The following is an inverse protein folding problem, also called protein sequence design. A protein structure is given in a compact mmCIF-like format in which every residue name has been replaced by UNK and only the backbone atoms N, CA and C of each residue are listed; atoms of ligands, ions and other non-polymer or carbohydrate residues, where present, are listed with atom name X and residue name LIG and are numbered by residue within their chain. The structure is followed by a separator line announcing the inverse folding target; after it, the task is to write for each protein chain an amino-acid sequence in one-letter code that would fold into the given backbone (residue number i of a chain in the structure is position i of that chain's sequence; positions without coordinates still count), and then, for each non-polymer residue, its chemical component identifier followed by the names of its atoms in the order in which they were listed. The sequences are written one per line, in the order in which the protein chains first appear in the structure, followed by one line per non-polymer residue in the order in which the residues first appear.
data_IF_158408168393
#
_entry.id   IF_158408168393
#
_cell.length_a   1.000
_cell.length_b   1.000
_cell.length_c   1.000
_cell.angle_alpha   90.00
_cell.angle_beta   90.00
_cell.angle_gamma   90.00
#
_symmetry.space_group_name_H-M   'P 1'
#
loop_
_entity.id
_entity.type
_entity.pdbx_description
1 polymer ?
#
# COMPACT_ATOMS: atom_id res chain seq x y z
N UNK A 1 -16.54 17.12 11.73
CA UNK A 1 -15.06 17.05 10.58
C UNK A 1 -15.61 18.41 10.22
N UNK A 2 -14.56 19.22 9.97
CA UNK A 2 -14.97 20.56 9.49
C UNK A 2 -13.85 21.10 8.67
N UNK A 3 -13.87 22.21 8.52
CA UNK A 3 -11.94 23.19 8.76
C UNK A 3 -11.15 22.97 8.24
N UNK A 4 -10.79 21.58 9.68
CA UNK A 4 -9.90 21.19 9.42
C UNK A 4 -9.32 20.30 9.14
N UNK A 5 -10.23 19.13 8.60
CA UNK A 5 -10.20 18.34 7.66
C UNK A 5 -10.14 18.44 6.54
N UNK A 6 -10.83 19.40 5.51
CA UNK A 6 -10.45 20.14 4.72
C UNK A 6 -9.02 20.21 4.40
N UNK A 7 -8.72 21.44 5.13
CA UNK A 7 -7.42 21.92 5.19
C UNK A 7 -6.69 20.73 5.26
N UNK A 8 -6.59 19.57 6.09
CA UNK A 8 -5.74 18.81 5.89
C UNK A 8 -5.40 18.21 4.34
N UNK A 9 -7.17 17.93 3.70
CA UNK A 9 -6.98 17.21 2.47
C UNK A 9 -6.50 17.68 1.13
N UNK A 10 -6.56 19.19 1.52
CA UNK A 10 -5.64 20.10 0.54
C UNK A 10 -3.98 20.12 0.36
N UNK A 11 -3.50 19.79 1.46
CA UNK A 11 -2.04 19.79 1.57
C UNK A 11 -1.27 18.08 1.76
N UNK A 12 -2.36 16.84 1.95
CA UNK A 12 -2.13 15.74 2.37
C UNK A 12 -2.86 14.61 1.02
N UNK A 13 -1.80 14.41 -0.09
CA UNK A 13 -2.27 13.28 -0.47
C UNK A 13 -2.90 11.79 0.06
N UNK A 14 -3.76 11.59 -0.32
CA UNK A 14 -4.18 9.70 0.55
C UNK A 14 -4.69 9.35 -0.44
N UNK A 15 -3.97 7.78 -0.83
CA UNK A 15 -4.55 6.62 -1.59
C UNK A 15 -4.63 5.56 -1.48
N UNK A 16 -6.26 5.13 -1.01
CA UNK A 16 -6.06 4.36 -0.61
C UNK A 16 -6.80 2.87 -1.74
N UNK A 17 -5.99 1.36 -1.54
CA UNK A 17 -7.01 0.64 -2.26
C UNK A 17 -8.24 -0.37 -1.76
N UNK A 18 -8.94 -0.36 -2.75
CA UNK A 18 -10.53 -1.07 -1.98
C UNK A 18 -11.13 -2.33 -3.28
N UNK A 19 -11.93 -3.32 -2.65
CA UNK A 19 -12.51 -4.03 -3.71
C UNK A 19 -13.34 -3.25 -4.52
N UNK A 20 -13.77 -2.50 -4.48
CA UNK A 20 -14.82 -1.16 -5.08
C UNK A 20 -14.15 0.38 -5.71
N UNK A 21 -12.97 0.31 -5.56
CA UNK A 21 -12.18 1.48 -6.27
C UNK A 21 -12.76 1.62 -7.06
N UNK A 22 -13.32 2.96 -7.87
CA UNK A 22 -13.94 3.00 -8.87
C UNK A 22 -12.28 3.07 -10.55
N UNK A 23 -11.02 2.97 -9.91
CA UNK A 23 -9.57 3.24 -10.75
C UNK A 23 -9.46 1.75 -10.58
N UNK A 24 -9.35 0.86 -11.60
CA UNK A 24 -9.13 -0.71 -11.90
C UNK A 24 -7.29 -0.61 -11.17
N UNK A 25 -6.72 0.39 -11.14
CA UNK A 25 -5.28 -0.18 -10.56
C UNK A 25 -4.94 0.49 -9.17
N UNK A 26 -6.19 0.73 -8.33
CA UNK A 26 -6.50 1.12 -7.05
C UNK A 26 -7.30 -0.02 -6.33
N UNK A 27 -7.24 -0.95 -7.09
CA UNK A 27 -8.60 -2.34 -6.45
C UNK A 27 -7.63 -3.13 -5.63
N UNK A 28 -8.29 -3.83 -4.56
CA UNK A 28 -7.44 -4.81 -3.94
C UNK A 28 -6.86 -6.19 -4.44
N UNK A 29 -5.89 -6.53 -4.30
CA UNK A 29 -5.49 -7.86 -5.10
C UNK A 29 -5.26 -9.06 -3.99
N UNK A 30 -5.63 -9.42 -4.83
CA UNK A 30 -5.81 -11.00 -3.77
C UNK A 30 -4.58 -11.92 -4.85
N UNK A 31 -4.40 -12.98 -3.59
CA UNK A 31 -3.15 -13.99 -3.50
C UNK A 31 -3.67 -15.05 -3.43
N UNK A 32 -3.29 -16.21 -4.12
CA UNK A 32 -3.33 -17.83 -3.66
C UNK A 32 -2.72 -18.19 -2.89
N UNK A 33 -2.62 -17.48 -1.47
CA UNK A 33 -1.54 -18.48 -0.38
C UNK A 33 -2.11 -17.71 0.98
N UNK A 34 -1.69 -18.33 2.09
CA UNK A 34 -1.97 -17.97 3.19
C UNK A 34 -1.63 -16.58 3.68
N UNK A 35 -2.34 -15.99 4.68
CA UNK A 35 -1.99 -14.40 5.15
C UNK A 35 -0.55 -14.51 5.68
N UNK A 36 0.02 -15.89 6.74
CA UNK A 36 1.26 -15.79 6.82
C UNK A 36 2.08 -15.92 5.85
N UNK A 37 2.32 -16.23 4.34
CA UNK A 37 3.23 -16.58 3.70
C UNK A 37 3.27 -15.08 3.07
N UNK A 38 2.20 -15.18 2.87
CA UNK A 38 2.34 -13.41 2.26
C UNK A 38 2.81 -12.64 2.95
N UNK A 39 2.69 -12.18 4.44
CA UNK A 39 3.23 -11.80 5.10
C UNK A 39 4.62 -11.28 4.81
N UNK A 40 5.05 -12.74 4.92
CA UNK A 40 6.84 -12.91 5.11
C UNK A 40 7.27 -12.96 3.72
N UNK A 41 6.43 -12.84 2.69
CA UNK A 41 6.88 -12.59 1.22
C UNK A 41 7.37 -11.14 0.87
N UNK A 42 6.06 -10.49 1.25
CA UNK A 42 5.98 -8.85 1.41
C UNK A 42 7.00 -8.64 2.36
N UNK A 43 7.13 -8.72 3.71
CA UNK A 43 8.02 -8.02 4.43
C UNK A 43 9.84 -8.54 3.97
N UNK A 44 9.72 -9.66 3.27
CA UNK A 44 11.12 -9.89 2.92
C UNK A 44 11.43 -8.84 1.97
N UNK A 45 10.66 -8.97 0.82
CA UNK A 45 10.76 -8.18 -0.36
C UNK A 45 10.99 -6.39 -0.21
N UNK A 46 10.23 -5.87 0.80
CA UNK A 46 10.61 -4.63 1.12
C UNK A 46 11.71 -4.48 2.13
N UNK A 47 12.34 -5.04 2.33
CA UNK A 47 13.73 -5.17 3.30
C UNK A 47 14.62 -4.96 2.42
N UNK A 48 14.40 -5.43 0.87
CA UNK A 48 15.58 -5.58 -0.24
C UNK A 48 15.09 -4.27 -1.03
N UNK A 49 13.98 -3.62 -1.12
CA UNK A 49 13.85 -2.77 -2.15
C UNK A 49 14.62 -1.38 -1.58
N UNK A 50 15.31 -0.41 -2.11
CA UNK A 50 16.06 0.54 -2.39
C UNK A 50 15.15 1.36 -1.82
N UNK A 51 15.39 2.60 -1.02
CA UNK A 51 14.04 3.79 -0.76
C UNK A 51 13.09 3.45 0.33
N UNK A 52 13.05 2.32 1.25
CA UNK A 52 12.05 2.01 1.66
C UNK A 52 12.88 1.68 3.20
N UNK A 53 12.13 2.44 3.99
CA UNK A 53 12.36 2.56 5.72
C UNK A 53 10.98 1.48 6.17
N UNK A 54 11.14 0.58 6.35
CA UNK A 54 9.99 -0.04 7.37
C UNK A 54 10.01 0.26 8.87
N UNK A 55 9.00 1.06 9.03
CA UNK A 55 8.77 1.49 10.68
C UNK A 55 8.43 0.08 11.60
N UNK A 56 7.28 -0.59 11.15
CA UNK A 56 6.63 -1.59 11.57
C UNK A 56 6.20 -2.70 10.42
N UNK A 57 6.44 -3.93 11.74
CA UNK A 57 5.93 -5.14 10.90
C UNK A 57 4.91 -5.87 11.71
N UNK A 58 4.32 -5.78 11.84
CA UNK A 58 3.45 -7.01 12.82
C UNK A 58 2.44 -7.85 12.09
N UNK A 59 2.80 -8.97 11.95
CA UNK A 59 2.53 -9.80 11.38
C UNK A 59 0.93 -10.65 11.95
N UNK A 60 0.44 -10.29 13.48
CA UNK A 60 -0.82 -10.79 13.91
C UNK A 60 -1.78 -9.47 13.34
N UNK A 61 -1.56 -8.75 13.14
CA UNK A 61 -2.73 -7.81 12.45
C UNK A 61 -2.25 -7.98 11.18
N UNK A 62 -1.43 -8.52 10.34
CA UNK A 62 -1.51 -8.41 8.80
C UNK A 62 -0.90 -6.53 8.50
N UNK A 63 -0.43 -6.14 9.09
CA UNK A 63 0.29 -4.72 9.04
C UNK A 63 1.39 -4.26 8.80
N UNK A 64 2.11 -3.63 7.73
CA UNK A 64 2.97 -3.35 7.39
C UNK A 64 3.36 -1.41 7.48
N UNK A 65 3.86 -1.32 8.32
CA UNK A 65 4.32 0.53 7.80
C UNK A 65 5.47 0.68 7.40
N UNK A 66 5.43 1.62 6.81
CA UNK A 66 7.08 2.02 6.58
C UNK A 66 6.56 3.47 5.48
N UNK A 67 8.25 4.16 5.31
CA UNK A 67 8.26 5.23 4.22
C UNK A 67 9.40 5.20 3.61
N UNK A 68 9.18 5.62 2.41
CA UNK A 68 9.37 6.03 1.17
C UNK A 68 10.19 7.02 1.35
N UNK A 69 11.44 6.67 1.29
CA UNK A 69 13.04 7.90 1.53
C UNK A 69 13.24 8.56 0.38
N UNK A 70 13.22 7.97 -0.53
CA UNK A 70 14.36 7.94 -1.80
C UNK A 70 13.07 8.96 -2.60
N UNK A 71 13.42 10.17 -3.22
CA UNK A 71 12.83 10.98 -4.12
C UNK A 71 11.69 11.58 -3.06
N UNK A 72 10.36 11.75 -3.59
CA UNK A 72 9.20 12.23 -2.92
C UNK A 72 8.85 11.29 -1.62
N UNK A 73 9.04 11.75 -0.56
CA UNK A 73 8.25 11.10 0.86
C UNK A 73 6.59 10.91 0.35
N UNK A 74 6.90 9.28 1.52
CA UNK A 74 5.45 9.04 1.40
C UNK A 74 5.27 7.84 2.76
N UNK A 75 4.75 8.00 3.23
CA UNK A 75 4.40 6.93 4.39
C UNK A 75 2.88 5.81 3.81
N UNK A 76 3.42 4.74 3.87
CA UNK A 76 2.43 3.69 3.40
C UNK A 76 2.24 2.94 4.19
N UNK A 77 0.90 2.18 4.58
CA UNK A 77 0.79 1.00 5.57
C UNK A 77 0.10 -0.22 4.30
N UNK A 78 0.31 -1.02 4.17
CA UNK A 78 0.26 -2.44 3.66
C UNK A 78 -0.54 -3.62 5.09
N UNK A 79 -1.55 -3.45 4.12
CA UNK A 79 -2.53 -4.57 5.19
C UNK A 79 -3.08 -5.87 4.06
N UNK A 80 -2.83 -6.91 4.92
CA UNK A 80 -2.77 -8.55 4.65
C UNK A 80 -4.03 -9.18 5.63
N UNK A 81 -4.50 -9.56 4.29
CA UNK A 81 -5.59 -10.54 5.55
C UNK A 81 -6.58 -11.48 4.83
N UNK A 82 -6.16 -12.36 5.65
CA UNK A 82 -6.85 -13.92 4.79
C UNK A 82 -8.48 -13.57 4.59
N UNK A 83 -9.33 -14.06 3.46
CA UNK A 83 -10.09 -14.11 3.51
C UNK A 83 -10.48 -15.17 3.36
N UNK A 84 -9.91 -16.30 2.79
CA UNK A 84 -10.53 -17.88 2.68
C UNK A 84 -9.21 -18.33 2.66
N UNK A 85 -9.17 -19.50 3.46
CA UNK A 85 -8.01 -20.36 3.33
C UNK A 85 -7.14 -20.31 1.62
N UNK A 86 -6.32 -19.97 1.85
CA UNK A 86 -5.34 -19.69 0.22
C UNK A 86 -6.10 -18.78 -0.51
N UNK A 87 -6.48 -17.16 0.22
CA UNK A 87 -7.15 -16.26 -0.72
C UNK A 87 -6.72 -15.12 0.44
N UNK A 88 -6.18 -14.19 0.15
CA UNK A 88 -5.31 -13.17 0.70
C UNK A 88 -5.33 -11.84 0.11
N UNK A 89 -5.99 -10.96 0.90
CA UNK A 89 -5.83 -10.04 0.38
C UNK A 89 -5.09 -9.17 0.91
N UNK A 90 -4.46 -8.25 -0.29
CA UNK A 90 -3.55 -7.10 0.19
C UNK A 90 -3.87 -5.30 -0.26
N UNK A 91 -3.78 -4.82 0.33
CA UNK A 91 -4.43 -3.44 0.66
C UNK A 91 -3.46 -2.25 0.92
N UNK A 92 -3.57 -1.15 0.44
CA UNK A 92 -2.45 -0.11 0.45
C UNK A 92 -2.96 1.49 0.61
N UNK A 93 -2.06 1.97 2.22
CA UNK A 93 -2.63 3.58 2.13
C UNK A 93 -1.25 4.17 2.11
N UNK A 94 -1.32 5.07 0.94
CA UNK A 94 -0.15 6.13 0.76
C UNK A 94 -0.46 7.02 0.85
N UNK A 95 -0.02 8.28 1.87
CA UNK A 95 -0.15 8.84 2.15
C UNK A 95 1.54 10.04 2.06
N UNK A 96 1.07 10.97 0.82
CA UNK A 96 2.24 11.89 0.57
C UNK A 96 2.09 13.90 1.25
N UNK A 97 2.92 14.42 1.17
CA UNK A 97 2.58 15.89 1.74
C UNK A 97 3.00 16.61 1.05
N UNK A 98 2.57 17.79 0.59
CA UNK A 98 3.38 19.05 -0.34
C UNK A 98 2.71 20.18 0.68
N UNK A 99 4.12 20.83 0.48
CA UNK A 99 4.41 22.03 1.21
C UNK A 99 3.21 22.96 0.17
N UNK A 100 3.68 22.57 -0.98
CA UNK A 100 4.18 23.62 -2.30
C UNK A 100 2.35 23.81 -3.08
N UNK A 101 2.12 22.52 -3.45
CA UNK A 101 1.50 21.84 -4.26
C UNK A 101 0.58 21.24 -3.17
N UNK A 102 -0.58 21.08 -3.09
CA UNK A 102 -1.70 20.45 -2.41
C UNK A 102 -2.09 19.18 -3.50
N UNK A 103 -1.57 18.52 -4.11
CA UNK A 103 -1.29 17.82 -5.11
C UNK A 103 -0.34 16.65 -5.53
N UNK A 104 -0.18 15.49 -5.80
CA UNK A 104 0.92 14.68 -6.02
C UNK A 104 1.21 14.25 -7.24
N UNK A 105 -0.08 14.55 -8.50
CA UNK A 105 0.36 14.53 -9.83
C UNK A 105 0.24 12.80 -10.01
N UNK A 106 -0.52 12.05 -8.64
CA UNK A 106 -0.45 10.41 -8.94
C UNK A 106 0.84 9.87 -8.31
N UNK A 107 1.44 9.88 -7.78
CA UNK A 107 2.69 9.61 -7.05
C UNK A 107 2.12 8.62 -6.84
N UNK A 108 1.59 8.81 -5.25
CA UNK A 108 0.73 7.80 -4.57
C UNK A 108 0.22 6.69 -5.52
N UNK A 109 -0.43 6.95 -6.11
CA UNK A 109 -0.94 6.12 -7.51
C UNK A 109 -0.17 5.13 -8.02
N UNK A 110 1.10 5.61 -8.49
CA UNK A 110 2.21 5.25 -9.17
C UNK A 110 3.10 4.04 -8.21
N UNK A 111 3.02 4.68 -6.82
CA UNK A 111 3.80 3.89 -5.81
C UNK A 111 2.84 2.79 -5.77
N UNK A 112 1.63 2.80 -5.50
CA UNK A 112 0.85 1.29 -5.18
C UNK A 112 0.95 0.66 -6.42
N UNK A 113 0.86 0.97 -7.37
CA UNK A 113 1.09 -0.04 -9.10
C UNK A 113 2.72 -0.46 -8.77
N UNK A 114 3.27 0.25 -8.72
CA UNK A 114 4.60 -0.37 -8.31
C UNK A 114 5.34 -1.66 -7.74
N UNK A 115 4.52 -1.22 -5.88
CA UNK A 115 4.58 -2.31 -5.28
C UNK A 115 3.37 -3.49 -5.22
N UNK A 116 2.53 -3.12 -6.15
CA UNK A 116 1.25 -4.16 -6.52
C UNK A 116 1.96 -5.21 -7.65
N UNK A 117 2.75 -4.64 -7.86
CA UNK A 117 3.74 -5.19 -9.69
C UNK A 117 4.99 -6.19 -9.14
N UNK A 118 5.33 -5.39 -8.01
CA UNK A 118 6.77 -6.63 -7.48
C UNK A 118 5.96 -7.77 -6.64
N UNK A 119 4.68 -7.60 -5.93
CA UNK A 119 4.06 -8.55 -5.32
C UNK A 119 3.27 -9.57 -6.12
N UNK A 120 2.87 -9.22 -6.95
CA UNK A 120 2.32 -10.08 -8.21
C UNK A 120 3.57 -11.16 -8.84
N UNK A 121 4.74 -10.61 -8.93
CA UNK A 121 5.91 -11.44 -9.54
C UNK A 121 6.30 -12.61 -8.27
N UNK A 122 6.00 -12.47 -7.15
CA UNK A 122 6.24 -13.24 -5.80
C UNK A 122 5.49 -13.91 -5.40
N UNK A 123 4.15 -13.74 -5.71
CA UNK A 123 3.18 -14.66 -5.04
C UNK A 123 2.02 -14.63 -6.18
N UNK A 124 1.48 -15.69 -6.08
CA UNK A 124 0.36 -16.15 -7.46
C UNK A 124 -0.75 -15.25 -7.04
N UNK A 125 -1.03 -14.41 -8.21
CA UNK A 125 -2.32 -13.52 -8.56
C UNK A 125 -3.78 -14.23 -8.50
N UNK A 126 -4.62 -13.87 -7.66
CA UNK A 126 -5.97 -14.99 -8.15
C UNK A 126 -6.75 -14.44 -9.58
N UNK A 127 -7.10 -14.77 -9.90
CA UNK A 127 -7.42 -13.51 -11.54
C UNK A 127 -9.02 -13.62 -10.96
N UNK A 128 -9.44 -12.13 -11.16
CA UNK A 128 -10.56 -11.57 -11.08
C UNK A 128 -11.38 -11.43 -12.24
#
# INVERSE_FOLDING_TARGET
MGVVQAVKSLFSNHVETSDRHSDPALKTHYYKTTAGNAFKQVHEMLKHMQGIEILAAYEERGEISLNVVKGRKAFVVITIISVRPLETAIDFSATTESKVVPVDFGFSKELVRTLYKSFDQKLIPLSS
#
